data_IF_418272046229
#
_entry.id   IF_418272046229
#
_cell.length_a   1.000
_cell.length_b   1.000
_cell.length_c   1.000
_cell.angle_alpha   90.00
_cell.angle_beta   90.00
_cell.angle_gamma   90.00
#
_symmetry.space_group_name_H-M   'P 1'
#
loop_
_entity.id
_entity.type
_entity.pdbx_description
1 polymer ?
#
# COMPACT_ATOMS: atom_id res chain seq x y z
N UNK A 1 49.65 34.49 3.55
CA UNK A 1 48.97 33.39 2.77
C UNK A 1 47.86 33.27 3.30
N UNK A 2 46.35 33.02 2.77
CA UNK A 2 44.94 32.96 3.20
C UNK A 2 44.01 33.66 3.79
N UNK A 3 44.51 35.24 2.14
CA UNK A 3 42.67 35.95 2.21
C UNK A 3 42.57 35.01 1.19
N UNK A 4 41.03 34.83 1.58
CA UNK A 4 39.60 34.27 0.60
C UNK A 4 39.21 33.29 1.17
N UNK A 5 38.21 33.23 2.40
CA UNK A 5 37.26 32.36 1.99
C UNK A 5 36.04 33.36 3.18
N UNK A 6 36.23 34.51 3.43
CA UNK A 6 35.38 35.33 4.00
C UNK A 6 33.86 36.36 3.61
N UNK A 7 33.86 35.89 2.25
CA UNK A 7 33.40 36.78 1.16
C UNK A 7 32.37 36.06 0.84
N UNK A 8 31.53 35.01 1.13
CA UNK A 8 30.63 34.18 0.90
C UNK A 8 29.32 33.93 1.89
N UNK A 9 29.15 34.71 2.74
CA UNK A 9 28.25 34.70 3.35
C UNK A 9 27.47 35.90 3.70
N UNK A 10 27.91 36.86 3.03
CA UNK A 10 27.40 38.46 3.06
C UNK A 10 26.52 38.85 1.39
N UNK A 11 26.46 37.70 1.12
CA UNK A 11 25.93 37.74 -0.52
C UNK A 11 24.44 37.05 -0.39
N UNK A 12 23.72 36.03 0.47
CA UNK A 12 22.61 35.73 1.01
C UNK A 12 21.90 36.32 1.49
N UNK A 13 20.77 37.50 1.38
CA UNK A 13 19.97 37.73 2.26
C UNK A 13 19.57 36.85 3.38
N UNK A 14 20.38 36.69 4.63
CA UNK A 14 19.18 36.01 5.61
C UNK A 14 18.08 36.95 5.86
N UNK A 15 17.18 36.84 5.80
CA UNK A 15 15.98 38.05 6.60
C UNK A 15 16.32 36.49 7.35
N UNK A 16 16.05 37.12 8.54
CA UNK A 16 15.61 36.77 9.77
C UNK A 16 14.43 36.72 9.91
N UNK A 17 13.59 35.77 9.74
CA UNK A 17 11.82 35.41 10.16
C UNK A 17 11.81 35.77 11.25
N UNK A 18 11.63 36.65 11.74
CA UNK A 18 10.70 36.70 12.90
C UNK A 18 9.42 36.12 13.06
N UNK A 19 9.59 34.49 13.77
CA UNK A 19 8.24 33.71 13.84
C UNK A 19 7.41 34.65 14.66
N UNK A 20 5.83 34.70 14.53
CA UNK A 20 5.23 35.48 15.07
C UNK A 20 4.43 34.53 16.34
N UNK A 21 4.58 34.92 17.27
CA UNK A 21 4.15 34.33 18.77
C UNK A 21 2.75 33.66 18.17
N UNK A 22 2.62 33.50 17.81
CA UNK A 22 0.61 33.08 17.49
C UNK A 22 0.21 31.91 16.89
N UNK A 23 0.15 30.66 17.65
CA UNK A 23 -0.39 29.04 16.71
C UNK A 23 0.52 28.62 15.74
N UNK A 24 1.14 27.65 15.82
CA UNK A 24 1.44 26.62 14.49
C UNK A 24 2.38 25.48 15.21
N UNK A 25 1.90 24.46 15.66
CA UNK A 25 2.10 23.18 15.38
C UNK A 25 3.44 23.04 14.30
N UNK A 26 4.76 22.90 14.40
CA UNK A 26 5.52 23.22 13.16
C UNK A 26 5.30 22.13 12.15
N UNK A 27 4.96 22.23 11.66
CA UNK A 27 5.12 21.53 9.95
C UNK A 27 6.61 21.81 9.34
N UNK A 28 7.43 21.98 10.34
CA UNK A 28 9.12 21.63 10.00
C UNK A 28 9.67 19.83 9.84
N UNK A 29 8.26 19.12 10.27
CA UNK A 29 8.99 17.53 9.90
C UNK A 29 8.51 17.56 8.30
N UNK A 30 7.93 18.45 7.33
CA UNK A 30 7.27 18.61 6.49
C UNK A 30 7.89 17.62 5.27
N UNK A 31 9.72 18.13 5.65
CA UNK A 31 10.70 18.57 4.42
C UNK A 31 11.73 17.09 4.13
N UNK A 32 10.86 15.81 4.77
CA UNK A 32 11.42 14.32 4.63
C UNK A 32 10.04 13.67 4.33
N UNK A 33 8.74 13.81 4.35
CA UNK A 33 8.07 13.46 3.29
C UNK A 33 7.44 14.02 2.01
N UNK A 34 8.36 13.67 1.22
CA UNK A 34 7.94 13.86 -0.31
C UNK A 34 6.83 13.88 -0.60
N UNK A 35 5.37 15.13 -0.64
CA UNK A 35 4.44 15.08 -1.38
C UNK A 35 4.93 15.22 -2.75
N UNK A 36 5.65 14.03 -3.32
CA UNK A 36 5.76 14.32 -4.99
C UNK A 36 4.33 14.33 -5.91
N UNK A 37 4.25 15.94 -6.37
CA UNK A 37 3.24 15.87 -7.60
C UNK A 37 2.66 15.26 -7.99
N UNK A 38 1.69 14.59 -8.02
CA UNK A 38 0.99 14.49 -9.54
C UNK A 38 1.14 13.37 -10.44
N UNK A 39 1.19 11.52 -9.61
CA UNK A 39 1.16 10.78 -11.04
C UNK A 39 0.02 11.00 -12.29
N UNK A 40 0.17 11.65 -13.36
CA UNK A 40 -0.67 11.55 -14.32
C UNK A 40 -1.70 10.78 -14.36
N UNK A 41 -2.78 10.81 -14.05
CA UNK A 41 -3.98 10.11 -14.44
C UNK A 41 -4.03 10.11 -16.19
N UNK A 42 -2.86 10.09 -16.67
CA UNK A 42 -3.24 10.27 -18.83
C UNK A 42 -2.15 8.99 -18.50
N UNK A 43 -1.78 8.35 -17.81
CA UNK A 43 -0.72 6.83 -17.96
C UNK A 43 -1.52 5.55 -17.05
N UNK A 44 -2.82 5.85 -16.54
CA UNK A 44 -4.10 5.32 -15.94
C UNK A 44 -4.93 4.61 -17.15
N UNK A 45 -5.07 5.73 -17.65
CA UNK A 45 -5.96 5.94 -19.14
C UNK A 45 -5.83 4.24 -20.25
N UNK A 46 -4.20 4.48 -20.27
CA UNK A 46 -3.58 3.56 -21.37
C UNK A 46 -4.11 2.73 -21.16
N UNK A 47 -3.84 2.29 -19.66
CA UNK A 47 -3.35 0.60 -19.02
C UNK A 47 -4.89 0.00 -19.16
N UNK A 48 -6.23 0.90 -19.05
CA UNK A 48 -7.25 0.37 -18.91
C UNK A 48 -8.25 0.10 -20.42
N UNK A 49 -7.49 0.28 -21.80
CA UNK A 49 -7.70 0.32 -22.95
C UNK A 49 -6.98 -0.65 -23.32
N UNK A 50 -6.03 -0.73 -22.51
CA UNK A 50 -5.08 -2.26 -23.30
C UNK A 50 -4.71 -3.21 -22.20
N UNK A 51 -5.63 -2.95 -21.13
CA UNK A 51 -6.25 -4.72 -20.87
C UNK A 51 -7.93 -5.01 -20.82
N UNK A 52 -8.42 -4.13 -21.61
CA UNK A 52 -9.62 -4.68 -22.07
C UNK A 52 -9.55 -5.03 -23.37
N UNK A 53 -8.14 -4.63 -24.33
CA UNK A 53 -7.98 -5.70 -25.15
C UNK A 53 -7.31 -7.20 -24.89
N UNK A 54 -6.56 -7.17 -23.85
CA UNK A 54 -5.84 -8.61 -23.26
C UNK A 54 -7.05 -9.45 -22.64
N UNK A 55 -8.60 -9.04 -22.26
CA UNK A 55 -9.73 -9.35 -21.62
C UNK A 55 -10.55 -10.31 -22.78
N UNK A 56 -10.29 -10.05 -24.02
CA UNK A 56 -10.31 -10.60 -25.63
C UNK A 56 -9.52 -11.63 -25.68
N UNK A 57 -7.99 -11.34 -25.06
CA UNK A 57 -7.14 -11.97 -26.08
C UNK A 57 -6.85 -13.29 -25.37
N UNK A 58 -7.31 -13.74 -23.88
CA UNK A 58 -6.94 -14.46 -22.67
C UNK A 58 -7.73 -15.68 -23.39
N UNK A 59 -8.74 -15.72 -23.45
CA UNK A 59 -9.39 -16.81 -24.05
C UNK A 59 -9.14 -17.37 -25.11
N UNK A 60 -8.63 -16.77 -26.46
CA UNK A 60 -8.05 -17.14 -27.48
C UNK A 60 -6.89 -17.89 -27.43
N UNK A 61 -6.12 -17.64 -26.08
CA UNK A 61 -4.95 -18.01 -26.06
C UNK A 61 -4.81 -19.53 -25.01
N UNK A 62 -6.27 -19.97 -24.19
CA UNK A 62 -6.47 -20.44 -23.70
C UNK A 62 -6.63 -21.73 -23.68
N UNK A 63 -6.86 -22.12 -25.61
CA UNK A 63 -7.36 -23.23 -26.37
C UNK A 63 -5.84 -23.98 -26.31
N UNK A 64 -4.74 -23.68 -25.79
CA UNK A 64 -3.73 -24.21 -25.99
C UNK A 64 -3.01 -24.84 -24.66
N UNK A 65 -3.45 -24.71 -23.36
CA UNK A 65 -2.68 -24.68 -22.43
C UNK A 65 -3.69 -25.78 -21.67
N UNK A 66 -3.30 -27.23 -21.34
CA UNK A 66 -4.23 -28.66 -21.27
C UNK A 66 -4.66 -28.04 -19.56
N UNK A 67 -4.70 -27.33 -18.49
CA UNK A 67 -5.41 -27.21 -17.42
C UNK A 67 -6.36 -26.06 -17.46
N UNK A 68 -7.36 -25.91 -17.46
CA UNK A 68 -8.32 -25.46 -16.98
C UNK A 68 -8.43 -24.25 -15.48
N UNK A 69 -8.09 -25.03 -14.69
CA UNK A 69 -7.81 -24.07 -13.12
C UNK A 69 -6.58 -23.25 -13.25
N UNK A 70 -5.65 -23.57 -14.03
CA UNK A 70 -4.83 -22.62 -14.19
C UNK A 70 -5.37 -21.47 -14.95
N UNK A 71 -5.80 -21.34 -15.86
CA UNK A 71 -6.37 -20.21 -17.35
C UNK A 71 -7.28 -19.92 -16.11
N UNK A 72 -7.81 -20.46 -15.06
CA UNK A 72 -8.98 -19.69 -14.72
C UNK A 72 -7.95 -18.98 -13.45
N UNK A 73 -7.50 -19.74 -12.67
CA UNK A 73 -6.65 -18.52 -11.71
C UNK A 73 -6.07 -17.43 -12.09
N UNK A 74 -4.88 -18.17 -13.54
CA UNK A 74 -4.26 -16.24 -13.86
C UNK A 74 -5.42 -15.29 -14.26
N UNK A 75 -6.84 -15.84 -15.53
CA UNK A 75 -7.52 -14.98 -15.35
C UNK A 75 -8.06 -14.06 -13.96
N UNK A 76 -8.40 -14.59 -13.32
CA UNK A 76 -8.94 -14.16 -11.87
C UNK A 76 -7.17 -13.44 -11.08
N UNK A 77 -7.23 -13.99 -11.35
CA UNK A 77 -6.06 -12.82 -10.31
C UNK A 77 -4.98 -11.51 -11.31
N UNK A 78 -5.28 -11.57 -12.71
CA UNK A 78 -5.05 -10.33 -13.77
C UNK A 78 -6.09 -9.74 -13.38
N UNK A 79 -7.63 -9.97 -13.35
CA UNK A 79 -8.91 -8.80 -13.10
C UNK A 79 -8.88 -8.91 -11.43
N UNK A 80 -8.43 -9.34 -10.72
CA UNK A 80 -8.34 -8.63 -9.67
C UNK A 80 -7.35 -7.72 -9.17
N UNK A 81 -6.41 -7.68 -9.43
CA UNK A 81 -5.38 -6.56 -9.94
C UNK A 81 -5.86 -5.22 -10.48
N UNK A 82 -6.28 -5.65 -11.57
CA UNK A 82 -7.01 -4.62 -12.37
C UNK A 82 -8.19 -3.51 -11.48
N UNK A 83 -9.18 -4.45 -10.82
CA UNK A 83 -10.13 -3.75 -10.15
C UNK A 83 -9.45 -2.79 -8.88
N UNK A 84 -8.18 -3.53 -8.47
CA UNK A 84 -7.53 -2.78 -7.33
C UNK A 84 -6.56 -1.63 -7.54
N UNK A 85 -6.37 -1.71 -9.23
CA UNK A 85 -5.67 -0.28 -9.38
C UNK A 85 -7.02 0.99 -9.17
N UNK A 86 -8.39 0.34 -10.38
CA UNK A 86 -9.41 1.46 -10.24
C UNK A 86 -9.79 1.96 -9.09
N UNK A 87 -9.90 0.97 -7.83
CA UNK A 87 -10.41 1.25 -6.73
C UNK A 87 -9.62 2.26 -6.20
N UNK A 88 -8.43 1.93 -5.92
CA UNK A 88 -7.21 2.74 -5.11
C UNK A 88 -7.13 4.28 -5.77
N UNK A 89 -7.19 4.51 -7.48
CA UNK A 89 -7.28 5.92 -7.86
C UNK A 89 -8.60 6.59 -7.95
N UNK A 90 -9.83 6.36 -7.32
CA UNK A 90 -10.77 6.96 -6.62
C UNK A 90 -11.00 7.62 -5.40
N UNK A 91 -9.96 7.16 -4.48
CA UNK A 91 -10.59 7.36 -2.87
C UNK A 91 -9.69 8.77 -2.75
N UNK A 92 -10.06 9.50 -2.37
CA UNK A 92 -9.44 11.03 -1.87
C UNK A 92 -8.16 10.70 -0.92
N UNK A 93 -7.28 12.33 -0.82
CA UNK A 93 -6.29 11.85 -0.53
C UNK A 93 -6.05 11.56 1.02
N UNK A 94 -6.97 12.46 1.74
CA UNK A 94 -7.25 12.24 3.00
C UNK A 94 -7.22 10.88 4.14
N UNK A 95 -7.43 10.20 3.03
CA UNK A 95 -7.63 8.59 3.14
C UNK A 95 -6.67 7.52 3.00
N UNK A 96 -5.25 8.42 2.44
CA UNK A 96 -4.36 7.57 2.29
C UNK A 96 -3.62 6.16 3.42
N UNK A 97 -3.67 7.37 4.29
CA UNK A 97 -2.89 7.06 5.46
C UNK A 97 -3.98 5.88 5.96
N UNK A 98 -4.89 5.86 6.44
CA UNK A 98 -6.18 4.77 6.77
C UNK A 98 -5.87 3.40 5.98
N UNK A 99 -6.12 4.10 4.75
CA UNK A 99 -6.14 2.95 3.73
C UNK A 99 -4.67 2.26 3.39
N UNK A 100 -3.88 2.41 3.49
CA UNK A 100 -2.50 2.39 4.07
C UNK A 100 -2.28 1.15 5.14
N UNK A 101 -2.70 1.56 6.14
CA UNK A 101 -3.36 0.54 7.54
C UNK A 101 -4.34 -0.63 7.53
N UNK A 102 -5.36 -0.50 6.34
CA UNK A 102 -6.46 -1.17 6.50
C UNK A 102 -5.88 -2.34 4.99
N UNK A 103 -4.32 -1.65 4.43
CA UNK A 103 -4.23 -2.56 3.17
C UNK A 103 -3.57 -3.84 4.11
N UNK A 104 -2.39 -3.24 4.89
CA UNK A 104 -1.90 -4.36 5.64
C UNK A 104 -3.00 -5.31 6.91
N UNK A 105 -3.74 -4.83 6.88
CA UNK A 105 -5.24 -5.60 7.94
C UNK A 105 -5.65 -6.82 6.57
N UNK A 106 -5.52 -6.56 5.49
CA UNK A 106 -5.79 -7.33 4.30
C UNK A 106 -5.07 -8.49 3.54
N UNK A 107 -4.05 -8.17 4.06
CA UNK A 107 -2.94 -9.52 4.09
C UNK A 107 -2.86 -10.57 5.29
N UNK A 108 -3.96 -10.24 5.87
CA UNK A 108 -4.25 -10.99 6.98
C UNK A 108 -4.77 -12.65 6.73
N UNK A 109 -5.18 -12.25 5.49
CA UNK A 109 -5.82 -13.50 4.67
C UNK A 109 -4.92 -14.92 4.47
N UNK A 110 -3.41 -14.68 4.97
CA UNK A 110 -2.39 -15.59 5.60
C UNK A 110 -2.87 -16.55 7.00
N UNK A 111 -4.23 -16.33 7.76
CA UNK A 111 -4.89 -16.66 8.35
C UNK A 111 -5.63 -18.07 7.94
N UNK A 112 -6.36 -18.18 6.49
CA UNK A 112 -6.77 -19.17 5.95
C UNK A 112 -5.84 -20.42 5.40
N UNK A 113 -4.80 -19.85 4.66
CA UNK A 113 -3.36 -20.60 4.76
C UNK A 113 -2.95 -21.58 6.04
N UNK A 114 -2.76 -20.55 6.83
CA UNK A 114 -2.58 -20.79 8.28
C UNK A 114 -2.74 -22.48 8.60
N UNK A 115 -4.64 -22.38 8.60
CA UNK A 115 -5.31 -23.05 9.24
C UNK A 115 -5.39 -24.54 7.94
N UNK A 116 -5.50 -24.32 6.93
CA UNK A 116 -5.26 -25.09 5.87
C UNK A 116 -3.69 -26.36 6.27
N UNK A 117 -2.99 -25.30 6.37
CA UNK A 117 -1.68 -25.64 6.44
C UNK A 117 -1.29 -26.57 8.49
N UNK A 118 -1.97 -26.29 8.93
CA UNK A 118 -2.48 -26.85 10.75
C UNK A 118 -3.47 -28.10 10.54
N UNK A 119 -4.53 -28.31 9.67
CA UNK A 119 -5.35 -29.27 9.93
C UNK A 119 -5.25 -30.52 9.46
N UNK A 120 -3.53 -30.84 9.18
CA UNK A 120 -3.01 -32.40 8.95
C UNK A 120 -2.19 -33.01 9.83
N UNK A 121 -2.39 -34.21 9.34
CA UNK A 121 -1.63 -35.47 10.42
C UNK A 121 -0.20 -35.02 9.99
N UNK A 122 0.28 -34.69 10.97
CA UNK A 122 1.46 -33.76 10.83
C UNK A 122 2.78 -34.09 12.01
N UNK A 123 4.09 -34.10 12.06
CA UNK A 123 5.01 -34.43 12.87
C UNK A 123 4.87 -32.74 14.40
N UNK A 124 5.34 -33.63 15.04
CA UNK A 124 4.63 -32.75 16.62
C UNK A 124 5.50 -31.39 16.52
N UNK A 125 6.53 -31.44 15.52
CA UNK A 125 7.09 -29.80 15.34
C UNK A 125 6.29 -28.77 14.44
N UNK A 126 5.42 -29.59 13.05
CA UNK A 126 4.84 -28.94 12.46
C UNK A 126 3.82 -28.33 12.85
N UNK A 127 2.75 -29.57 13.89
CA UNK A 127 1.89 -28.41 14.93
C UNK A 127 2.20 -27.24 15.76
N UNK A 128 3.01 -27.81 16.00
CA UNK A 128 3.52 -25.86 16.70
C UNK A 128 3.65 -24.93 16.33
N UNK A 129 4.10 -25.35 14.81
CA UNK A 129 4.80 -24.18 13.73
C UNK A 129 3.27 -23.93 12.85
N UNK A 130 2.17 -24.69 13.11
CA UNK A 130 0.64 -24.48 12.79
C UNK A 130 0.07 -23.78 13.43
N UNK A 131 0.63 -24.02 14.39
CA UNK A 131 -0.07 -22.96 15.70
C UNK A 131 0.38 -21.52 16.41
N UNK A 132 1.84 -21.35 15.70
CA UNK A 132 2.19 -20.06 15.94
C UNK A 132 1.77 -19.83 14.67
N UNK A 133 1.68 -20.08 13.69
CA UNK A 133 1.19 -19.70 12.25
C UNK A 133 -0.29 -18.96 12.38
N UNK A 134 -0.86 -19.79 12.87
CA UNK A 134 -1.96 -18.69 13.07
C UNK A 134 -2.59 -17.71 13.98
N UNK A 135 -1.40 -18.03 15.27
CA UNK A 135 -1.31 -16.60 16.14
C UNK A 135 -0.88 -15.84 15.50
N UNK A 136 0.24 -15.70 14.95
CA UNK A 136 1.00 -14.68 14.05
C UNK A 136 -0.52 -14.12 12.96
N UNK A 137 -0.79 -14.87 12.07
CA UNK A 137 -1.66 -14.54 11.08
C UNK A 137 -3.01 -13.56 12.13
N UNK A 138 -3.48 -14.45 13.04
CA UNK A 138 -4.21 -13.42 14.09
C UNK A 138 -4.06 -12.47 14.43
N UNK A 139 -3.19 -12.06 15.22
CA UNK A 139 -2.35 -10.50 15.22
C UNK A 139 -2.13 -9.85 13.98
N UNK A 140 -2.05 -10.07 13.31
CA UNK A 140 -1.82 -9.50 11.57
C UNK A 140 -3.38 -8.48 11.47
N UNK A 141 -4.46 -9.82 11.44
CA UNK A 141 -5.96 -9.42 11.13
C UNK A 141 -6.09 -8.44 12.30
N UNK A 142 -6.41 -8.97 13.56
CA UNK A 142 -6.90 -7.90 14.63
C UNK A 142 -5.91 -6.33 14.95
N UNK A 143 -4.47 -6.81 14.64
CA UNK A 143 -3.82 -5.42 14.80
C UNK A 143 -3.76 -4.57 13.63
N UNK A 144 -4.31 -4.59 12.90
CA UNK A 144 -4.32 -4.41 11.70
C UNK A 144 -5.85 -3.35 11.69
N UNK A 145 -6.87 -3.99 11.71
CA UNK A 145 -8.48 -3.71 12.19
C UNK A 145 -8.15 -2.87 13.25
N UNK A 146 -7.55 -3.58 14.38
CA UNK A 146 -7.96 -1.51 15.34
C UNK A 146 -7.15 -0.63 15.36
N UNK A 147 -5.99 -0.56 14.37
CA UNK A 147 -5.37 0.69 14.28
C UNK A 147 -6.11 1.35 13.13
N UNK A 148 -6.86 0.54 11.75
CA UNK A 148 -7.54 1.31 11.17
C UNK A 148 -8.70 1.98 11.85
N UNK A 149 -9.61 1.06 12.20
CA UNK A 149 -10.56 1.45 13.39
C UNK A 149 -10.10 3.00 14.39
N UNK A 150 -9.33 2.89 14.97
CA UNK A 150 -8.73 4.52 15.74
C UNK A 150 -8.08 5.16 14.77
N UNK A 151 -8.06 5.57 12.97
CA UNK A 151 -7.91 6.26 12.47
C UNK A 151 -9.24 7.16 11.78
N UNK A 152 -9.95 5.57 11.51
CA UNK A 152 -10.90 6.29 10.84
C UNK A 152 -12.33 6.87 12.27
N UNK A 153 -12.01 6.72 13.53
CA UNK A 153 -13.13 7.17 14.17
C UNK A 153 -12.83 8.74 14.23
N UNK A 154 -11.79 9.06 13.88
CA UNK A 154 -11.05 10.60 13.60
C UNK A 154 -11.68 11.67 12.68
N UNK A 155 -12.83 10.74 11.73
CA UNK A 155 -13.96 10.97 10.34
C UNK A 155 -15.03 10.63 11.37
N UNK A 156 -15.52 10.00 12.07
CA UNK A 156 -16.73 10.01 12.27
C UNK A 156 -17.20 11.15 13.07
N UNK A 157 -18.42 11.64 12.30
CA UNK A 157 -19.14 12.86 13.02
C UNK A 157 -20.47 12.38 13.48
#
# INVERSE_FOLDING_TARGET
>A
MQSLSLNSAKAAGIRRRTVPPTRRIDYHAASCCGYRRGLSFRSYSRGFRQMLVSLLAVPLLAAEVGSSDIIAGITIFALAVFVGVEIITKIPPTLHTPLMSGSNAVSGITIVGAIIASGGEHSDLAKWLGFLAIVLATVNVVGGFLVTNRMLQKFRR
#
